data_IF_524694761817
#
_entry.id   IF_524694761817
#
_cell.length_a   1.000
_cell.length_b   1.000
_cell.length_c   1.000
_cell.angle_alpha   90.00
_cell.angle_beta   90.00
_cell.angle_gamma   90.00
#
_symmetry.space_group_name_H-M   'P 1'
#
loop_
_entity.id
_entity.type
_entity.pdbx_description
1 polymer ?
#
# COMPACT_ATOMS: atom_id res chain seq x y z
N UNK A 1 -22.43 -0.19 -16.13
CA UNK A 1 -22.31 0.77 -15.89
C UNK A 1 -21.08 1.24 -16.36
N UNK A 2 -21.04 2.53 -17.54
CA UNK A 2 -19.56 2.37 -18.19
C UNK A 2 -18.23 3.46 -16.82
N UNK A 3 -17.96 2.94 -16.58
CA UNK A 3 -16.79 3.00 -15.51
C UNK A 3 -15.56 3.95 -16.74
N UNK A 4 -15.01 4.61 -16.74
CA UNK A 4 -13.69 5.28 -16.96
C UNK A 4 -12.39 5.03 -15.80
N UNK A 5 -12.04 3.96 -15.40
CA UNK A 5 -11.38 3.73 -14.38
C UNK A 5 -10.03 3.59 -15.23
N UNK A 6 -9.33 4.27 -14.74
CA UNK A 6 -7.36 4.44 -14.89
C UNK A 6 -6.79 3.07 -14.37
N UNK A 7 -6.89 1.87 -15.31
CA UNK A 7 -6.24 1.01 -14.54
C UNK A 7 -5.11 0.86 -14.78
N UNK A 8 -4.55 2.14 -15.77
CA UNK A 8 -2.62 1.62 -15.88
C UNK A 8 -2.16 2.65 -14.97
N UNK A 9 -2.82 4.11 -14.09
CA UNK A 9 -2.53 4.70 -12.59
C UNK A 9 -2.27 3.44 -11.69
N UNK A 10 -3.84 2.88 -11.53
CA UNK A 10 -3.64 1.89 -10.50
C UNK A 10 -2.63 0.62 -10.49
N UNK A 11 -2.39 -0.05 -11.21
CA UNK A 11 -1.28 -0.74 -11.58
C UNK A 11 0.24 -0.18 -11.74
N UNK A 12 0.08 0.46 -11.95
CA UNK A 12 1.85 1.45 -11.58
C UNK A 12 1.77 1.86 -9.72
N UNK A 13 0.39 1.86 -9.70
CA UNK A 13 0.83 1.99 -8.25
C UNK A 13 0.98 0.58 -7.23
N UNK A 14 0.44 -0.37 -7.56
CA UNK A 14 0.04 -1.80 -7.04
C UNK A 14 1.65 -2.43 -7.55
N UNK A 15 2.44 -2.80 -8.87
CA UNK A 15 3.66 -2.55 -9.34
C UNK A 15 4.62 -2.32 -8.07
N UNK A 16 4.57 -0.88 -7.86
CA UNK A 16 5.59 0.15 -6.61
C UNK A 16 5.27 -0.50 -5.44
N UNK A 17 4.09 -1.05 -5.23
CA UNK A 17 3.43 -1.39 -3.90
C UNK A 17 4.58 -2.84 -3.60
N UNK A 18 4.03 -3.75 -4.28
CA UNK A 18 5.01 -4.89 -4.67
C UNK A 18 6.00 -5.10 -4.38
N UNK A 19 7.15 -4.08 -4.85
CA UNK A 19 8.64 -3.60 -5.13
C UNK A 19 8.63 -3.05 -3.26
N UNK A 20 7.93 -2.49 -2.94
CA UNK A 20 7.61 -2.06 -1.42
C UNK A 20 7.97 -2.81 -0.66
N UNK A 21 6.72 -3.74 -0.85
CA UNK A 21 6.34 -4.58 0.02
C UNK A 21 7.59 -6.29 0.22
N UNK A 22 7.93 -6.32 -0.94
CA UNK A 22 9.33 -7.71 -1.22
C UNK A 22 10.45 -6.87 0.04
N UNK A 23 11.13 -5.43 0.00
CA UNK A 23 12.00 -4.75 0.95
C UNK A 23 11.74 -4.66 2.00
N UNK A 24 10.42 -4.54 2.75
CA UNK A 24 9.91 -4.34 3.90
C UNK A 24 9.80 -5.79 4.88
N UNK A 25 9.36 -6.84 3.53
CA UNK A 25 9.33 -8.31 4.49
C UNK A 25 10.95 -8.99 3.95
N UNK A 26 11.83 -8.56 3.40
CA UNK A 26 13.27 -8.67 3.34
C UNK A 26 13.99 -8.31 4.26
N UNK A 27 13.66 -7.17 4.77
CA UNK A 27 14.29 -6.66 6.31
C UNK A 27 14.35 -7.33 7.43
N UNK A 28 15.81 -8.00 7.96
CA UNK A 28 16.07 -8.65 9.05
C UNK A 28 15.61 -8.10 10.54
N UNK A 29 14.43 -8.60 11.52
CA UNK A 29 14.18 -8.20 12.27
C UNK A 29 14.97 -8.94 13.96
N UNK A 30 15.15 -8.48 14.79
CA UNK A 30 15.19 -6.32 14.59
C UNK A 30 16.23 -6.36 13.79
N UNK A 31 15.91 -4.97 13.28
CA UNK A 31 17.21 -4.24 12.94
C UNK A 31 18.80 -3.47 13.64
N UNK A 32 19.40 -3.66 13.11
CA UNK A 32 20.76 -3.45 14.30
C UNK A 32 20.55 -1.52 14.07
N UNK A 33 20.35 -1.45 15.55
CA UNK A 33 20.46 0.25 15.91
C UNK A 33 21.54 1.47 15.53
N UNK A 34 22.76 0.69 14.79
CA UNK A 34 23.65 1.72 14.05
C UNK A 34 23.55 1.60 12.82
N UNK A 35 22.58 0.22 12.09
CA UNK A 35 22.63 0.46 10.36
C UNK A 35 21.69 1.75 9.86
N UNK A 36 22.37 2.66 10.00
CA UNK A 36 21.73 3.96 9.49
C UNK A 36 21.19 3.96 7.91
N UNK A 37 21.66 2.71 7.15
CA UNK A 37 21.38 2.11 5.97
C UNK A 37 19.91 2.23 5.58
N UNK A 38 19.97 0.49 6.71
CA UNK A 38 18.72 0.01 6.88
C UNK A 38 17.44 0.88 7.58
N UNK A 39 17.63 1.98 7.95
CA UNK A 39 17.05 2.81 8.83
C UNK A 39 16.43 3.40 7.38
N UNK A 40 17.16 4.08 6.84
CA UNK A 40 16.44 4.70 5.99
C UNK A 40 15.63 4.34 4.93
N UNK A 41 16.43 3.36 4.43
CA UNK A 41 16.24 2.55 3.15
C UNK A 41 14.35 1.86 4.08
N UNK A 42 14.33 1.25 4.64
CA UNK A 42 12.85 0.74 5.38
C UNK A 42 11.72 2.19 6.17
N UNK A 43 12.12 3.04 6.25
CA UNK A 43 11.82 4.13 6.35
C UNK A 43 11.24 4.54 5.18
N UNK A 44 11.75 4.72 4.10
CA UNK A 44 11.30 5.03 2.94
C UNK A 44 10.34 4.25 2.09
N UNK A 45 11.05 3.07 2.09
CA UNK A 45 10.19 1.32 1.71
C UNK A 45 8.60 2.08 2.33
N UNK A 46 8.56 2.00 3.84
CA UNK A 46 7.36 2.37 4.12
C UNK A 46 6.69 3.03 4.25
N UNK A 47 6.82 4.66 3.94
CA UNK A 47 6.30 5.52 3.74
C UNK A 47 5.91 5.27 2.02
N UNK A 48 6.42 5.10 1.05
CA UNK A 48 6.08 4.46 0.08
C UNK A 48 5.11 3.86 -0.32
N UNK A 49 5.30 2.49 0.39
CA UNK A 49 4.15 1.47 0.54
C UNK A 49 2.89 2.44 1.17
N UNK A 50 3.22 3.13 2.08
CA UNK A 50 2.04 3.72 2.10
C UNK A 50 1.18 4.80 1.22
N UNK A 51 2.07 5.49 0.55
CA UNK A 51 1.77 6.33 -0.61
C UNK A 51 0.75 5.23 -1.61
N UNK A 52 1.74 4.12 -1.95
CA UNK A 52 0.80 3.90 -3.42
C UNK A 52 -0.58 2.86 -2.50
N UNK A 53 -0.70 3.14 -1.80
CA UNK A 53 -2.63 2.33 -1.36
C UNK A 53 -3.30 3.43 -1.61
N UNK A 54 -2.91 4.82 -0.62
CA UNK A 54 -3.60 6.12 -0.77
C UNK A 54 -3.47 6.37 -2.24
N UNK A 55 -2.76 6.68 -3.34
CA UNK A 55 -3.19 6.76 -4.57
C UNK A 55 -3.97 5.74 -5.02
N UNK A 56 -3.61 4.78 -5.26
CA UNK A 56 -4.24 3.53 -5.66
C UNK A 56 -5.89 3.54 -5.28
N UNK A 57 -5.92 3.55 -3.92
CA UNK A 57 -7.44 3.66 -3.65
C UNK A 57 -8.20 4.94 -3.97
N UNK A 58 -7.49 5.96 -3.78
CA UNK A 58 -7.93 7.48 -4.47
C UNK A 58 -8.25 7.43 -6.31
N UNK A 59 -7.65 6.57 -6.69
CA UNK A 59 -7.72 6.07 -8.16
C UNK A 59 -9.00 5.10 -8.44
N UNK A 60 -9.49 4.57 -7.30
CA UNK A 60 -10.53 3.59 -7.18
C UNK A 60 -11.75 4.49 -7.07
N UNK A 61 -11.55 4.98 -6.06
CA UNK A 61 -12.92 5.72 -5.92
C UNK A 61 -13.22 6.92 -6.57
N UNK A 62 -11.96 7.80 -7.29
CA UNK A 62 -12.63 8.39 -8.67
C UNK A 62 -12.71 7.49 -9.72
N UNK A 63 -12.36 6.49 -10.01
CA UNK A 63 -13.02 5.49 -11.05
C UNK A 63 -14.45 4.65 -11.18
N UNK A 64 -14.74 4.35 -9.98
CA UNK A 64 -16.00 3.47 -10.02
C UNK A 64 -16.75 5.07 -9.36
N UNK A 65 -16.59 5.91 -9.12
CA UNK A 65 -17.28 6.90 -8.74
C UNK A 65 -18.06 6.43 -7.37
N UNK A 66 -16.85 5.95 -6.13
CA UNK A 66 -17.49 6.00 -4.69
C UNK A 66 -17.65 7.87 -4.30
N UNK A 67 -17.89 7.43 -2.70
CA UNK A 67 -18.22 8.26 -2.36
C UNK A 67 -16.64 9.07 -2.03
N UNK A 68 -16.80 10.17 -2.09
CA UNK A 68 -15.50 11.27 -1.51
C UNK A 68 -14.36 11.04 -0.38
N UNK A 69 -13.49 10.78 -0.13
CA UNK A 69 -12.80 10.57 1.17
C UNK A 69 -12.63 11.92 1.83
N UNK A 70 -12.96 12.35 3.18
CA UNK A 70 -12.67 12.58 4.13
C UNK A 70 -11.05 13.23 4.55
N UNK A 71 -10.18 12.27 4.27
CA UNK A 71 -8.97 11.54 4.42
C UNK A 71 -8.41 10.60 4.09
N UNK A 72 -7.02 10.59 4.64
CA UNK A 72 -6.52 9.15 4.10
C UNK A 72 -6.85 7.96 5.22
N UNK A 73 -7.48 7.79 6.39
CA UNK A 73 -7.93 6.95 6.75
C UNK A 73 -9.30 6.45 6.12
N UNK A 74 -10.04 7.52 5.67
CA UNK A 74 -11.22 7.06 5.24
C UNK A 74 -11.40 6.59 3.88
N UNK A 75 -10.51 7.08 2.87
CA UNK A 75 -9.96 5.92 1.76
C UNK A 75 -10.20 4.68 2.15
N UNK A 76 -9.42 4.23 3.31
CA UNK A 76 -9.64 2.73 3.46
C UNK A 76 -11.32 2.45 4.13
N UNK A 77 -11.37 2.87 4.80
CA UNK A 77 -12.75 3.05 5.07
C UNK A 77 -13.73 2.68 3.37
N UNK A 78 -13.89 3.65 2.67
CA UNK A 78 -14.44 3.32 1.68
C UNK A 78 -14.08 2.29 0.54
N UNK A 79 -12.90 1.42 0.67
CA UNK A 79 -12.19 0.71 0.10
C UNK A 79 -12.98 -0.64 1.22
N UNK A 80 -13.29 -0.85 2.10
CA UNK A 80 -13.78 -2.07 3.14
C UNK A 80 -15.44 -1.94 2.85
N UNK A 81 -15.62 -0.35 2.50
CA UNK A 81 -17.39 -0.47 2.26
C UNK A 81 -17.91 -0.83 1.19
N UNK A 82 -16.79 -0.65 -0.10
CA UNK A 82 -17.25 -1.31 -1.53
C UNK A 82 -16.72 -2.74 -1.86
N UNK A 83 -16.55 -3.65 -0.92
CA UNK A 83 -15.54 -4.61 -0.39
C UNK A 83 -14.68 -4.89 -1.33
N UNK A 84 -13.77 -3.89 -1.45
CA UNK A 84 -11.97 -4.26 -2.35
C UNK A 84 -11.17 -4.70 -1.01
N UNK A 85 -11.37 -4.50 0.10
CA UNK A 85 -10.45 -4.47 1.11
C UNK A 85 -10.95 -5.97 2.21
N UNK A 86 -10.60 -6.49 2.83
CA UNK A 86 -11.37 -7.38 3.85
C UNK A 86 -11.46 -6.23 5.40
N UNK A 87 -12.20 -6.23 5.88
CA UNK A 87 -12.06 -5.54 7.54
C UNK A 87 -10.77 -5.83 7.95
N UNK A 88 -10.29 -7.09 8.20
CA UNK A 88 -8.86 -7.25 8.91
C UNK A 88 -7.79 -6.21 8.32
N UNK A 89 -8.28 -6.26 6.99
CA UNK A 89 -7.01 -5.71 5.86
C UNK A 89 -7.02 -4.49 6.27
N UNK A 90 -8.14 -3.66 6.51
CA UNK A 90 -8.92 -2.44 6.29
C UNK A 90 -8.10 -1.97 7.92
N UNK A 91 -8.62 -2.54 8.76
CA UNK A 91 -8.20 -2.52 10.00
C UNK A 91 -6.20 -1.73 10.09
N UNK A 92 -5.72 -3.34 9.50
CA UNK A 92 -4.03 -2.81 9.49
C UNK A 92 -3.72 -1.86 8.76
N UNK A 93 -4.26 -1.66 7.48
CA UNK A 93 -3.76 -0.40 6.56
C UNK A 93 -4.22 0.76 7.47
N UNK A 94 -5.36 1.01 8.07
CA UNK A 94 -5.15 2.03 8.83
C UNK A 94 -4.14 2.61 9.85
N UNK A 95 -3.80 1.33 10.51
CA UNK A 95 -3.03 1.39 11.36
C UNK A 95 -1.72 1.95 10.81
N UNK A 96 -1.06 1.23 9.94
CA UNK A 96 0.23 2.10 9.13
C UNK A 96 0.18 3.38 8.82
N UNK A 97 -1.20 3.67 7.99
CA UNK A 97 -1.40 5.42 7.56
C UNK A 97 -1.12 6.03 8.36
N UNK A 98 -1.62 5.98 9.79
CA UNK A 98 -1.27 6.64 11.07
C UNK A 98 0.37 6.84 11.19
N UNK A 99 1.30 5.64 10.87
CA UNK A 99 2.56 5.95 11.02
C UNK A 99 3.20 7.58 9.70
N UNK A 100 2.26 7.52 8.67
CA UNK A 100 3.01 8.17 7.64
C UNK A 100 3.35 9.96 8.17
N UNK A 101 2.51 10.18 9.10
CA UNK A 101 2.45 11.95 9.62
C UNK A 101 3.98 11.55 10.16
N UNK A 102 4.06 10.68 11.15
CA UNK A 102 5.91 10.50 11.39
C UNK A 102 6.59 10.33 10.70
N UNK A 103 6.59 9.65 9.63
CA UNK A 103 8.07 9.15 8.48
C UNK A 103 8.10 10.69 7.37
N UNK A 104 6.59 11.44 7.37
CA UNK A 104 7.14 12.69 6.62
C UNK A 104 7.08 14.03 7.34
N UNK A 105 6.66 14.00 8.52
CA UNK A 105 6.55 15.75 9.59
C UNK A 105 7.45 15.50 10.83
N UNK A 106 7.28 14.40 11.15
CA UNK A 106 8.28 14.13 13.03
C UNK A 106 8.85 13.13 12.51
N UNK A 107 10.29 13.31 11.36
CA UNK A 107 10.81 12.09 11.09
C UNK A 107 12.26 11.85 12.48
N UNK A 108 12.03 13.32 13.14
CA UNK A 108 12.97 13.31 13.87
C UNK A 108 12.76 12.57 15.39
N UNK A 109 11.66 11.89 15.59
CA UNK A 109 10.59 11.39 16.76
C UNK A 109 10.68 9.45 16.59
N UNK A 110 11.23 9.39 15.06
CA UNK A 110 11.57 7.90 14.87
C UNK A 110 12.55 7.65 15.02
N UNK A 111 12.20 6.07 15.71
CA UNK A 111 13.73 5.28 15.91
C UNK A 111 13.26 4.00 14.89
N UNK A 112 14.79 3.10 14.88
CA UNK A 112 14.67 1.92 14.51
C UNK A 112 13.67 0.92 15.23
N UNK A 113 13.49 1.02 16.46
CA UNK A 113 13.10 0.01 17.58
C UNK A 113 11.54 -0.17 16.77
N UNK A 114 10.71 1.21 17.11
CA UNK A 114 9.74 1.63 16.17
C UNK A 114 9.57 1.65 14.83
N UNK A 115 10.17 1.74 13.78
CA UNK A 115 10.16 0.73 12.75
C UNK A 115 10.36 -0.42 12.73
N UNK A 116 11.15 -1.47 13.59
CA UNK A 116 10.98 -2.82 13.63
C UNK A 116 9.45 -3.19 14.33
N UNK A 117 8.53 -2.43 14.95
CA UNK A 117 7.74 -3.14 15.19
C UNK A 117 6.48 -2.68 14.24
N UNK A 118 6.32 -1.60 13.44
CA UNK A 118 5.32 -1.27 12.52
C UNK A 118 5.93 -2.68 11.54
N UNK A 119 6.81 -3.11 10.68
CA UNK A 119 7.13 -3.72 10.17
C UNK A 119 6.41 -5.31 10.12
N UNK A 120 6.29 -5.67 11.39
CA UNK A 120 5.66 -6.90 11.62
C UNK A 120 4.02 -6.94 11.27
N UNK A 121 3.57 -6.13 10.73
CA UNK A 121 2.49 -6.38 10.11
C UNK A 121 2.38 -5.39 8.53
N UNK A 122 3.81 -5.39 7.64
CA UNK A 122 3.81 -4.94 6.32
C UNK A 122 3.64 -5.95 5.57
N UNK A 123 3.15 -7.34 5.58
CA UNK A 123 2.43 -8.48 4.81
C UNK A 123 1.18 -8.02 4.59
N UNK A 124 0.49 -6.79 5.11
CA UNK A 124 -0.67 -6.64 4.49
C UNK A 124 -0.64 -5.66 2.91
N UNK A 125 0.35 -5.42 2.94
CA UNK A 125 0.77 -4.36 1.90
C UNK A 125 0.27 -5.55 0.24
N UNK A 126 1.27 -6.63 0.77
CA UNK A 126 1.04 -7.63 -0.53
C UNK A 126 0.00 -7.98 -0.90
N UNK A 127 -0.79 -8.28 0.20
CA UNK A 127 -2.28 -8.49 0.43
C UNK A 127 -3.50 -7.65 -0.18
N UNK A 128 -3.25 -5.81 0.07
CA UNK A 128 -3.61 -4.75 -0.58
C UNK A 128 -3.30 -5.03 -2.08
N UNK A 129 -2.30 -6.00 -2.59
CA UNK A 129 -2.02 -5.47 -4.07
C UNK A 129 -2.71 -6.63 -4.84
N UNK A 130 -3.43 -7.84 -4.20
CA UNK A 130 -4.40 -9.04 -4.39
C UNK A 130 -5.37 -8.54 -4.69
N UNK A 131 -5.77 -8.22 -3.34
CA UNK A 131 -7.46 -7.59 -3.65
C UNK A 131 -8.11 -6.28 -4.33
N UNK A 132 -7.04 -5.48 -4.84
CA UNK A 132 -7.17 -4.30 -5.61
C UNK A 132 -7.14 -5.10 -6.76
N UNK A 133 -6.03 -6.31 -7.18
CA UNK A 133 -6.69 -6.82 -8.26
C UNK A 133 -7.43 -7.44 -8.62
N UNK A 134 -8.04 -8.35 -7.73
CA UNK A 134 -9.10 -9.33 -7.71
C UNK A 134 -10.34 -8.42 -7.56
N UNK A 135 -10.58 -7.39 -7.20
CA UNK A 135 -11.99 -6.55 -7.34
C UNK A 135 -11.47 -5.87 -8.90
N UNK A 136 -10.93 -5.14 -9.37
CA UNK A 136 -10.25 -4.75 -11.16
C UNK A 136 -11.23 -6.11 -11.49
N UNK A 137 -10.37 -7.20 -11.62
CA UNK A 137 -10.76 -8.09 -12.52
C UNK A 137 -12.50 -8.77 -11.89
N UNK A 138 -13.07 -8.30 -11.06
CA UNK A 138 -14.83 -9.39 -10.83
C UNK A 138 -15.27 -8.11 -11.73
N UNK A 139 -14.96 -6.38 -11.48
CA UNK A 139 -15.86 -5.10 -11.99
C UNK A 139 -15.54 -5.35 -13.66
N UNK A 140 -13.99 -5.37 -13.50
CA UNK A 140 -14.03 -4.95 -15.26
C UNK A 140 -13.65 -6.13 -15.96
N UNK A 141 -13.99 -7.50 -15.58
CA UNK A 141 -13.74 -8.92 -16.35
C UNK A 141 -12.61 -8.93 -17.32
N UNK A 142 -12.49 -9.12 -18.85
CA UNK A 142 -12.08 -8.89 -19.80
C UNK A 142 -11.50 -7.78 -19.94
N UNK A 143 -11.95 -6.27 -19.22
CA UNK A 143 -11.44 -4.68 -19.38
C UNK A 143 -10.44 -4.74 -19.04
N UNK A 144 -10.06 -5.68 -17.58
CA UNK A 144 -8.73 -5.48 -16.94
C UNK A 144 -8.05 -6.25 -17.73
N UNK A 145 -6.46 -5.62 -18.07
CA UNK A 145 -5.62 -6.33 -18.53
C UNK A 145 -4.13 -6.22 -17.31
N UNK A 146 -4.11 -7.01 -16.20
CA UNK A 146 -3.40 -6.71 -15.10
C UNK A 146 -1.41 -6.98 -15.70
N UNK A 147 -1.04 -5.66 -15.64
CA UNK A 147 0.46 -5.68 -16.40
C UNK A 147 1.03 -6.80 -15.50
N UNK A 148 1.33 -7.82 -15.83
CA UNK A 148 2.29 -9.18 -14.89
C UNK A 148 4.01 -8.83 -14.82
N UNK A 149 3.95 -8.18 -15.48
CA UNK A 149 5.51 -7.39 -15.85
C UNK A 149 6.00 -6.78 -14.60
N UNK A 150 7.02 -7.44 -14.21
CA UNK A 150 7.51 -6.72 -13.09
C UNK A 150 8.24 -7.80 -11.56
N UNK A 151 8.65 -9.11 -11.82
CA UNK A 151 8.79 -9.99 -11.02
C UNK A 151 9.71 -10.75 -11.51
N UNK A 152 10.48 -10.27 -12.62
CA UNK A 152 12.12 -11.06 -13.15
C UNK A 152 12.93 -10.19 -11.91
N UNK A 153 13.08 -10.92 -10.51
CA UNK A 153 14.44 -10.73 -10.26
C UNK A 153 15.38 -11.65 -10.90
N UNK A 154 16.15 -11.25 -11.76
CA UNK A 154 17.55 -11.91 -12.53
C UNK A 154 18.30 -11.31 -11.13
N UNK A 155 19.17 -12.89 -10.49
CA UNK A 155 19.89 -12.58 -9.53
C UNK A 155 20.54 -14.04 -9.57
#
# INVERSE_FOLDING_TARGET
MFYEVDTQRIDKQLVYLARCSNVLEATKIPMDEQDEIAFFAVSRALHIAIECVIDAGDALIDGFIMRDPGGYSDIIDILEDEKVIPQEGAIRLKELIRVRERLVRRYVEIDIRELSQELKGVAVFGKCVTWIRSYLQQELGAGYVSNKGGLNVEK
#
